data_IF_883395813762
#
_entry.id   IF_883395813762
#
_cell.length_a   1.000
_cell.length_b   1.000
_cell.length_c   1.000
_cell.angle_alpha   90.00
_cell.angle_beta   90.00
_cell.angle_gamma   90.00
#
_symmetry.space_group_name_H-M   'P 1'
#
loop_
_entity.id
_entity.type
_entity.pdbx_description
1 polymer ?
#
# COMPACT_ATOMS: atom_id res chain seq x y z
N UNK A 1 -17.39 28.13 -0.78
CA UNK A 1 -17.71 26.76 -1.18
C UNK A 1 -16.34 25.98 -1.25
N UNK A 2 -16.23 25.30 0.60
CA UNK A 2 -15.36 24.75 1.15
C UNK A 2 -15.24 23.32 1.84
N UNK A 3 -16.95 22.52 1.76
CA UNK A 3 -17.08 21.88 2.33
C UNK A 3 -16.56 20.26 1.91
N UNK A 4 -17.07 20.22 0.98
CA UNK A 4 -16.67 19.42 0.15
C UNK A 4 -15.06 18.36 0.53
N UNK A 5 -14.19 19.42 -0.19
CA UNK A 5 -12.79 19.33 0.10
C UNK A 5 -12.67 18.31 1.50
N UNK A 6 -13.07 18.96 2.39
CA UNK A 6 -12.71 18.68 3.66
C UNK A 6 -12.76 16.66 4.01
N UNK A 7 -14.18 16.65 3.30
CA UNK A 7 -14.86 15.11 3.97
C UNK A 7 -14.25 14.50 3.11
N UNK A 8 -13.72 14.55 2.10
CA UNK A 8 -13.09 13.31 1.08
C UNK A 8 -11.61 13.30 2.13
N UNK A 9 -10.77 14.05 2.54
CA UNK A 9 -9.69 14.04 3.43
C UNK A 9 -9.49 13.12 4.75
N UNK A 10 -11.29 12.92 4.90
CA UNK A 10 -10.79 12.53 6.49
C UNK A 10 -11.06 11.24 6.24
N UNK A 11 -11.77 10.14 5.19
CA UNK A 11 -12.00 8.92 4.74
C UNK A 11 -10.50 8.33 4.54
N UNK A 12 -9.73 9.36 3.67
CA UNK A 12 -8.35 8.03 3.44
C UNK A 12 -7.34 8.07 4.74
N UNK A 13 -7.60 8.83 5.55
CA UNK A 13 -7.19 9.12 7.14
C UNK A 13 -6.93 7.45 7.40
N UNK A 14 -7.75 6.68 7.30
CA UNK A 14 -7.78 5.28 7.49
C UNK A 14 -7.18 4.09 7.21
N UNK A 15 -6.63 4.70 5.75
CA UNK A 15 -5.63 3.93 4.94
C UNK A 15 -4.29 5.00 5.14
N UNK A 16 -3.97 6.03 5.15
CA UNK A 16 -2.78 6.08 5.87
C UNK A 16 -2.62 5.77 7.26
N UNK A 17 -3.00 6.14 8.40
CA UNK A 17 -2.93 5.60 9.77
C UNK A 17 -2.52 3.39 9.49
N UNK A 18 -3.11 2.54 8.68
CA UNK A 18 -2.56 1.75 8.62
C UNK A 18 -1.42 1.40 7.72
N UNK A 19 -0.53 2.56 6.86
CA UNK A 19 0.54 2.79 6.58
C UNK A 19 1.68 3.15 7.54
N UNK A 20 1.12 3.70 8.61
CA UNK A 20 1.89 4.42 9.82
C UNK A 20 1.75 3.18 10.98
N UNK A 21 1.05 2.50 11.17
CA UNK A 21 0.19 1.52 11.79
C UNK A 21 -0.10 0.48 11.70
N UNK A 22 0.02 -0.44 10.89
CA UNK A 22 -0.57 -1.54 10.27
C UNK A 22 -0.17 -2.50 11.35
N UNK A 23 0.00 -2.90 12.45
CA UNK A 23 -0.20 -3.64 13.39
C UNK A 23 -1.74 -3.43 14.18
N UNK A 24 -2.44 -2.33 13.93
CA UNK A 24 -3.99 -2.01 14.18
C UNK A 24 -4.82 -3.10 13.45
N UNK A 25 -4.44 -2.97 12.14
CA UNK A 25 -5.18 -3.68 10.76
C UNK A 25 -4.62 -4.54 10.64
N UNK A 26 -3.42 -5.65 10.54
CA UNK A 26 -2.83 -6.94 10.35
C UNK A 26 -3.05 -7.80 11.23
N UNK A 27 -3.77 -8.65 11.03
CA UNK A 27 -3.67 -9.30 12.56
C UNK A 27 -1.63 -10.37 12.08
N UNK A 28 -1.54 -11.08 13.23
CA UNK A 28 -0.24 -11.28 13.62
C UNK A 28 1.22 -10.67 13.40
N UNK A 29 0.89 -9.58 12.74
CA UNK A 29 1.93 -8.33 13.30
C UNK A 29 2.83 -8.73 14.31
N UNK A 30 3.79 -9.00 14.69
CA UNK A 30 4.63 -8.85 16.12
C UNK A 30 5.89 -7.16 16.09
N UNK A 31 6.09 -7.12 14.81
CA UNK A 31 6.83 -5.70 14.62
C UNK A 31 6.72 -5.14 13.36
N UNK A 32 7.03 -3.84 13.44
CA UNK A 32 7.38 -2.58 12.27
C UNK A 32 8.42 -1.97 12.54
N UNK A 33 9.14 -2.14 11.60
CA UNK A 33 10.48 -1.29 11.02
C UNK A 33 9.88 -0.44 10.11
N UNK A 34 10.38 0.89 10.58
CA UNK A 34 10.14 1.55 9.01
C UNK A 34 11.94 2.11 8.66
N UNK A 35 11.95 1.51 7.82
CA UNK A 35 13.89 2.41 7.09
C UNK A 35 13.67 3.15 6.55
N UNK A 36 12.85 3.97 5.90
CA UNK A 36 12.21 5.20 4.84
C UNK A 36 11.00 5.70 5.08
N UNK A 37 10.69 7.07 5.21
CA UNK A 37 9.55 7.65 5.42
C UNK A 37 9.98 9.32 5.03
N UNK A 38 8.90 9.41 3.66
CA UNK A 38 8.97 10.58 2.84
C UNK A 38 7.24 10.59 2.47
N UNK A 39 7.43 11.75 2.21
CA UNK A 39 6.14 12.90 2.02
C UNK A 39 4.82 11.25 1.26
N UNK A 40 5.41 11.06 0.42
CA UNK A 40 4.72 10.12 -0.96
C UNK A 40 4.80 8.83 -1.01
N UNK A 41 6.06 8.12 0.04
CA UNK A 41 6.40 6.81 -0.27
C UNK A 41 7.40 6.32 1.17
N UNK A 42 6.91 5.11 1.62
CA UNK A 42 7.23 4.69 2.95
C UNK A 42 8.17 3.08 2.54
N UNK A 43 9.40 2.52 2.99
CA UNK A 43 9.88 1.40 3.19
C UNK A 43 9.68 0.96 4.38
N UNK A 44 9.07 -0.36 4.67
CA UNK A 44 8.93 -0.69 5.92
C UNK A 44 9.51 -2.53 5.77
N UNK A 45 9.91 -2.70 7.51
CA UNK A 45 10.33 -4.80 7.39
C UNK A 45 8.65 -4.78 7.98
N UNK A 46 7.85 -5.72 7.73
CA UNK A 46 6.78 -6.46 8.42
C UNK A 46 7.32 -7.84 8.97
N UNK A 47 7.34 -8.28 10.87
CA UNK A 47 7.70 -9.36 11.39
C UNK A 47 6.75 -10.04 11.91
N UNK A 48 5.97 -11.17 11.28
CA UNK A 48 4.92 -11.71 12.23
C UNK A 48 5.19 -12.68 13.20
N UNK A 49 3.91 -13.02 14.20
CA UNK A 49 4.37 -14.15 14.65
C UNK A 49 4.35 -15.76 14.21
N UNK A 50 4.14 -15.68 12.60
CA UNK A 50 3.67 -17.07 12.57
C UNK A 50 5.13 -17.28 11.75
N UNK A 51 5.75 -18.58 12.06
CA UNK A 51 6.97 -19.08 11.98
C UNK A 51 7.11 -19.08 9.96
N UNK A 52 6.31 -19.46 9.33
CA UNK A 52 6.02 -19.09 7.77
C UNK A 52 6.22 -17.78 7.10
N UNK A 53 5.95 -16.63 8.10
CA UNK A 53 6.27 -15.47 7.17
C UNK A 53 6.71 -14.80 8.45
N UNK A 54 8.29 -14.90 8.37
CA UNK A 54 9.27 -14.37 9.59
C UNK A 54 9.54 -12.69 9.25
N UNK A 55 9.48 -12.12 7.83
CA UNK A 55 9.43 -11.51 7.43
C UNK A 55 8.59 -10.90 6.26
N UNK A 56 8.11 -9.62 6.26
CA UNK A 56 8.46 -8.81 4.64
C UNK A 56 8.93 -7.61 4.64
N UNK A 57 9.44 -7.04 3.30
CA UNK A 57 9.61 -5.68 2.97
C UNK A 57 8.94 -5.32 2.13
N UNK A 58 8.07 -4.32 2.73
CA UNK A 58 7.54 -3.67 1.53
C UNK A 58 7.64 -2.00 1.43
N UNK A 59 7.50 -1.70 -0.36
CA UNK A 59 7.45 -0.34 -0.22
C UNK A 59 6.43 0.14 -0.62
N UNK A 60 5.63 1.22 -0.24
CA UNK A 60 4.55 1.39 0.11
C UNK A 60 4.81 3.25 -0.64
N UNK A 61 3.77 3.18 -1.88
CA UNK A 61 3.66 4.38 -2.67
C UNK A 61 2.12 4.93 -2.53
N UNK A 62 2.11 6.31 -2.54
CA UNK A 62 0.73 6.19 -2.52
C UNK A 62 0.01 7.96 -2.79
N UNK A 63 -0.95 8.04 -3.07
CA UNK A 63 -0.95 9.67 -3.46
C UNK A 63 -2.54 10.56 -2.55
N UNK A 64 -2.39 10.97 -1.71
CA UNK A 64 -3.38 11.58 -0.74
C UNK A 64 -4.29 12.39 -1.63
N UNK A 65 -4.25 12.63 -2.87
CA UNK A 65 -5.11 13.32 -3.56
C UNK A 65 -6.12 12.89 -4.58
N UNK A 66 -5.64 11.28 -5.10
CA UNK A 66 -6.45 10.01 -5.95
C UNK A 66 -7.10 9.26 -4.90
N UNK A 67 -6.37 9.11 -3.45
CA UNK A 67 -7.05 8.03 -3.05
C UNK A 67 -6.02 6.77 -2.98
N UNK A 68 -5.19 6.59 -3.98
CA UNK A 68 -4.85 5.63 -4.29
C UNK A 68 -3.54 5.27 -3.22
N UNK A 69 -3.52 3.95 -2.81
CA UNK A 69 -1.94 3.30 -2.43
C UNK A 69 -1.98 2.25 -3.05
N UNK A 70 -0.10 2.39 -3.13
CA UNK A 70 0.45 0.47 -4.04
C UNK A 70 1.38 0.36 -2.97
N UNK A 71 0.77 -1.05 -2.32
CA UNK A 71 1.60 -1.73 -2.05
C UNK A 71 2.74 -2.60 -2.12
N UNK A 72 3.90 -2.78 -2.73
CA UNK A 72 4.98 -3.16 -3.05
C UNK A 72 6.02 -4.40 -2.69
N UNK A 73 5.77 -5.96 -2.67
CA UNK A 73 6.79 -6.75 -2.02
C UNK A 73 7.54 -6.27 -2.87
N UNK A 74 8.81 -6.01 -1.99
CA UNK A 74 10.34 -5.54 -2.11
C UNK A 74 11.08 -7.22 -1.52
N UNK A 75 11.02 -7.19 -0.45
CA UNK A 75 11.47 -9.25 0.00
C UNK A 75 10.56 -9.32 0.44
N UNK A 76 9.60 -11.00 0.15
CA UNK A 76 9.19 -11.92 0.66
C UNK A 76 9.53 -13.42 0.08
N UNK A 77 9.88 -14.32 0.88
CA UNK A 77 9.94 -15.33 0.61
C UNK A 77 9.48 -16.38 -0.82
N UNK A 78 8.21 -16.07 -0.78
CA UNK A 78 7.29 -16.74 -1.90
C UNK A 78 7.02 -16.02 -2.98
N UNK A 79 6.49 -14.95 -2.68
CA UNK A 79 5.41 -14.02 -3.41
C UNK A 79 6.77 -12.48 -4.47
N UNK A 80 5.67 -12.08 -5.49
CA UNK A 80 6.61 -10.79 -5.52
C UNK A 80 5.32 -10.27 -6.46
N UNK A 81 5.14 -8.88 -6.47
CA UNK A 81 4.29 -7.97 -7.31
C UNK A 81 3.61 -7.43 -5.92
N UNK A 82 2.39 -6.48 -6.73
CA UNK A 82 1.83 -5.55 -5.71
C UNK A 82 0.36 -5.80 -5.18
N UNK A 83 0.32 -5.02 -4.11
CA UNK A 83 -1.10 -4.54 -4.17
C UNK A 83 -1.68 -3.31 -4.00
N UNK A 84 -2.69 -2.90 -4.95
CA UNK A 84 -3.49 -1.41 -5.40
C UNK A 84 -4.77 -1.73 -4.22
N UNK A 85 -4.77 -0.56 -3.63
CA UNK A 85 -6.19 -0.25 -2.68
C UNK A 85 -6.39 1.18 -3.44
N UNK A 86 -7.53 1.53 -3.90
CA UNK A 86 -8.64 2.61 -4.11
C UNK A 86 -9.48 2.87 -3.42
N UNK A 87 -9.33 4.16 -2.78
CA UNK A 87 -10.12 4.73 -1.92
C UNK A 87 -11.50 5.75 -2.91
N UNK A 88 -12.07 5.35 -2.85
CA UNK A 88 -13.27 6.07 -3.64
C UNK A 88 -14.44 7.38 -2.58
N UNK A 89 -14.69 8.02 -2.79
CA UNK A 89 -16.05 8.77 -1.96
C UNK A 89 -16.76 8.64 -3.06
N UNK A 90 -18.08 7.82 -2.53
CA UNK A 90 -19.48 7.93 -3.29
C UNK A 90 -20.45 8.91 -3.35
N UNK A 91 -21.14 9.36 -3.97
CA UNK A 91 -21.88 9.91 -3.67
C UNK A 91 -22.89 10.45 -2.89
N UNK A 92 -22.96 9.02 -2.02
CA UNK A 92 -23.92 8.68 -1.07
C UNK A 92 -22.91 9.12 0.34
N UNK A 93 -23.83 10.08 0.98
CA UNK A 93 -23.13 10.77 2.29
C UNK A 93 -22.76 9.83 3.14
N UNK A 94 -21.29 9.71 3.71
CA UNK A 94 -20.70 9.11 4.74
C UNK A 94 -20.52 7.40 4.00
N UNK A 95 -19.98 7.22 2.79
CA UNK A 95 -19.72 6.18 2.60
C UNK A 95 -18.39 6.12 1.46
N UNK A 96 -17.50 5.26 1.84
CA UNK A 96 -16.70 5.38 0.83
C UNK A 96 -16.54 3.68 0.43
N UNK A 97 -16.55 3.77 -0.62
CA UNK A 97 -16.03 2.25 -1.58
C UNK A 97 -14.11 2.24 -1.64
N UNK A 98 -13.84 0.97 -0.94
CA UNK A 98 -12.90 0.59 -1.04
C UNK A 98 -12.48 -0.81 -2.25
N UNK A 99 -11.23 -0.91 -3.18
CA UNK A 99 -11.01 -1.59 -3.86
C UNK A 99 -9.60 -1.90 -3.39
N UNK A 100 -9.51 -3.16 -3.54
CA UNK A 100 -8.44 -3.83 -3.63
C UNK A 100 -7.92 -4.87 -4.70
N UNK A 101 -7.24 -4.57 -5.57
CA UNK A 101 -6.20 -5.29 -6.68
C UNK A 101 -5.54 -6.10 -6.41
N UNK A 102 -4.94 -7.12 -6.18
CA UNK A 102 -3.88 -7.87 -5.74
C UNK A 102 -2.93 -8.73 -7.34
N UNK A 103 -1.84 -8.24 -7.45
CA UNK A 103 -1.19 -8.86 -8.36
C UNK A 103 0.27 -9.30 -8.33
N UNK A 104 0.35 -10.45 -7.60
CA UNK A 104 0.75 -11.42 -7.05
C UNK A 104 1.39 -12.19 -7.85
N UNK A 105 2.70 -12.98 -7.98
CA UNK A 105 3.17 -14.05 -8.74
C UNK A 105 4.44 -14.86 -7.62
N UNK A 106 4.48 -15.99 -7.86
CA UNK A 106 4.95 -16.74 -7.19
C UNK A 106 6.56 -16.53 -7.67
N UNK A 107 7.51 -16.37 -6.71
CA UNK A 107 9.13 -15.95 -7.24
C UNK A 107 9.39 -17.39 -7.98
N UNK A 108 10.02 -17.14 -9.13
CA UNK A 108 10.67 -18.32 -9.68
C UNK A 108 11.92 -18.33 -8.40
N UNK A 109 12.36 -19.79 -8.21
CA UNK A 109 13.66 -20.11 -7.43
C UNK A 109 15.04 -19.69 -7.43
N UNK A 110 14.49 -18.82 -8.98
CA UNK A 110 15.90 -18.37 -9.55
C UNK A 110 15.99 -17.28 -9.88
N UNK A 111 14.92 -16.11 -9.24
CA UNK A 111 14.75 -14.52 -9.61
C UNK A 111 15.88 -14.13 -8.42
N UNK A 112 16.26 -13.22 -9.16
CA UNK A 112 17.24 -11.90 -7.96
C UNK A 112 16.68 -11.43 -8.10
N UNK A 113 16.78 -10.40 -7.04
CA UNK A 113 16.07 -9.22 -6.54
C UNK A 113 16.91 -8.06 -7.43
N UNK A 114 15.76 -6.92 -7.61
CA UNK A 114 16.29 -6.03 -8.76
C UNK A 114 16.05 -4.64 -7.74
N UNK A 115 17.11 -3.40 -7.97
CA UNK A 115 16.74 -2.32 -7.56
C UNK A 115 15.76 -1.42 -8.09
N UNK A 116 15.19 -1.60 -8.91
CA UNK A 116 14.41 -0.50 -9.59
C UNK A 116 12.71 -0.47 -9.01
N UNK A 117 12.74 -1.50 -7.82
CA UNK A 117 11.17 -1.35 -7.14
C UNK A 117 10.82 -0.13 -7.07
N UNK A 118 11.06 1.49 -7.03
CA UNK A 118 10.45 2.10 -6.45
C UNK A 118 9.89 3.10 -7.92
N UNK A 119 10.78 2.55 -9.03
CA UNK A 119 10.18 3.17 -10.38
C UNK A 119 9.09 2.31 -10.86
N UNK A 120 9.12 1.54 -10.69
CA UNK A 120 8.08 0.41 -10.87
C UNK A 120 6.51 0.47 -9.94
N UNK A 121 6.99 1.55 -9.02
CA UNK A 121 5.84 1.41 -8.03
C UNK A 121 5.23 3.15 -8.27
N UNK A 122 5.58 3.88 -9.01
CA UNK A 122 5.60 5.04 -9.22
C UNK A 122 4.60 4.94 -10.30
N UNK A 123 5.28 3.83 -11.67
CA UNK A 123 4.47 3.99 -12.84
C UNK A 123 2.82 2.89 -12.61
N UNK A 124 3.20 2.08 -11.47
CA UNK A 124 1.77 0.99 -11.26
C UNK A 124 0.77 2.39 -10.54
N UNK A 125 1.57 3.50 -10.01
CA UNK A 125 0.46 4.27 -9.15
C UNK A 125 -0.47 5.35 -10.25
N UNK A 126 0.56 5.53 -11.30
CA UNK A 126 -0.04 6.69 -12.23
C UNK A 126 -0.99 5.72 -13.13
N UNK A 127 -0.76 4.39 -13.40
CA UNK A 127 -1.39 3.76 -14.26
C UNK A 127 -3.28 3.39 -13.48
N UNK A 128 -2.90 3.57 -12.33
CA UNK A 128 -4.27 3.55 -11.57
C UNK A 128 -4.96 4.80 -11.18
N UNK A 129 -4.08 5.85 -11.41
CA UNK A 129 -4.27 7.46 -11.48
C UNK A 129 -5.61 7.47 -12.69
N UNK A 130 -4.28 6.57 -13.86
CA UNK A 130 -5.06 7.08 -14.98
C UNK A 130 -6.58 6.38 -15.53
N UNK A 131 -6.62 4.99 -14.28
CA UNK A 131 -7.54 4.66 -14.89
C UNK A 131 -9.26 5.04 -14.41
N UNK A 132 -8.76 5.61 -13.31
CA UNK A 132 -10.19 6.36 -12.81
C UNK A 132 -10.49 7.93 -12.93
N UNK A 133 -9.49 8.72 -14.21
CA UNK A 133 -10.09 9.91 -14.59
C UNK A 133 -10.78 9.70 -15.81
#
# INVERSE_FOLDING_TARGET
>A
MFFWQNLTIKRHLCLLDKIEHPEKYVQGIRHVEILENENNHLLRILQFEDDKWQELKELIVHDKSSGIIVYRLVDHPYFQGETINICRTTNQVYQSELEYEINWKLKDQNSKESNDDIYYSEQALQLAINEIQ
#
